data_IF_356397907465
#
_entry.id   IF_356397907465
#
_cell.length_a   1.000
_cell.length_b   1.000
_cell.length_c   1.000
_cell.angle_alpha   90.00
_cell.angle_beta   90.00
_cell.angle_gamma   90.00
#
_symmetry.space_group_name_H-M   'P 1'
#
loop_
_entity.id
_entity.type
_entity.pdbx_description
1 polymer ?
#
# COMPACT_ATOMS: atom_id res chain seq x y z
N UNK A 1 -20.90 -16.92 22.20
CA UNK A 1 -19.86 -17.63 21.05
C UNK A 1 -19.14 -16.02 20.71
N UNK A 2 -18.15 -16.16 19.99
CA UNK A 2 -17.43 -15.31 19.55
C UNK A 2 -17.25 -14.88 18.31
N UNK A 3 -17.31 -13.67 18.07
CA UNK A 3 -17.22 -12.84 16.49
C UNK A 3 -15.98 -12.37 15.99
N UNK A 4 -15.75 -12.36 14.99
CA UNK A 4 -14.56 -11.45 14.55
C UNK A 4 -15.27 -9.82 14.28
N UNK A 5 -14.69 -9.26 14.42
CA UNK A 5 -15.17 -7.77 14.22
C UNK A 5 -13.78 -6.66 13.59
N UNK A 6 -14.02 -6.45 12.52
CA UNK A 6 -13.25 -5.30 11.86
C UNK A 6 -13.17 -4.06 12.88
N UNK A 7 -12.20 -3.71 12.82
CA UNK A 7 -11.52 -2.39 13.51
C UNK A 7 -10.68 -1.39 13.02
N UNK A 8 -10.87 -0.32 12.93
CA UNK A 8 -10.21 0.75 12.42
C UNK A 8 -9.63 1.89 12.81
N UNK A 9 -8.68 2.54 12.70
CA UNK A 9 -7.76 3.42 13.79
C UNK A 9 -7.01 4.32 12.31
N UNK A 10 -6.93 5.55 12.26
CA UNK A 10 -6.71 6.65 11.89
C UNK A 10 -5.07 6.99 11.89
N UNK A 11 -4.00 6.86 10.95
CA UNK A 11 -2.84 7.54 11.24
C UNK A 11 -2.85 8.85 11.43
N UNK A 12 -2.26 9.43 12.35
CA UNK A 12 -1.69 11.07 12.63
C UNK A 12 -0.77 11.48 11.57
N UNK A 13 -0.45 12.36 10.62
CA UNK A 13 0.15 12.62 9.75
C UNK A 13 1.31 13.27 9.84
N UNK A 14 2.75 12.69 9.51
CA UNK A 14 3.56 13.28 10.08
C UNK A 14 4.43 14.61 9.07
N UNK A 15 5.91 15.56 9.38
CA UNK A 15 5.85 15.98 8.22
C UNK A 15 7.00 14.52 7.42
N UNK A 16 7.37 14.85 6.02
CA UNK A 16 8.01 14.32 5.34
C UNK A 16 9.49 14.26 5.77
N UNK A 17 10.19 13.23 5.84
CA UNK A 17 11.34 13.10 5.92
C UNK A 17 12.63 13.79 5.04
N UNK A 18 13.52 14.48 6.18
CA UNK A 18 14.07 15.98 5.34
C UNK A 18 14.89 15.05 4.21
N UNK A 19 15.58 14.13 4.54
CA UNK A 19 16.15 13.49 3.33
C UNK A 19 15.77 11.72 3.03
N UNK A 20 15.55 11.25 1.91
CA UNK A 20 15.25 10.07 1.83
C UNK A 20 16.05 9.17 2.11
N UNK A 21 15.91 8.27 2.76
CA UNK A 21 16.87 6.80 3.34
C UNK A 21 17.57 6.37 2.21
N UNK A 22 19.11 6.27 2.28
CA UNK A 22 19.83 5.63 1.06
C UNK A 22 19.54 3.65 1.52
N UNK A 23 20.49 3.23 0.76
CA UNK A 23 20.00 1.83 0.20
C UNK A 23 19.24 1.13 -0.38
N UNK A 24 18.79 -0.02 -0.80
CA UNK A 24 17.66 -0.47 -1.13
C UNK A 24 17.30 -1.94 0.38
N UNK A 25 15.78 -1.81 1.11
CA UNK A 25 15.49 -2.65 1.73
C UNK A 25 14.69 -3.77 1.41
N UNK A 26 13.51 -3.10 0.69
CA UNK A 26 12.92 -4.13 -0.21
C UNK A 26 13.65 -5.17 -1.37
N UNK A 27 13.44 -6.03 -1.39
CA UNK A 27 14.60 -6.48 -2.77
C UNK A 27 13.14 -7.24 -4.10
N UNK A 28 12.34 -7.19 -3.91
CA UNK A 28 11.26 -7.81 -4.89
C UNK A 28 10.19 -6.85 -5.38
N UNK A 29 10.10 -6.96 -6.63
CA UNK A 29 9.22 -6.35 -7.19
C UNK A 29 8.19 -7.08 -8.28
N UNK A 30 6.72 -6.32 -8.20
CA UNK A 30 5.92 -7.42 -9.41
C UNK A 30 5.19 -6.35 -10.02
N UNK A 31 4.98 -6.75 -11.57
CA UNK A 31 4.36 -6.09 -12.60
C UNK A 31 3.43 -7.07 -13.08
N UNK A 32 2.79 -7.73 -13.54
CA UNK A 32 2.90 -8.60 -13.88
C UNK A 32 4.12 -10.07 -13.85
N UNK A 33 4.81 -9.93 -13.40
CA UNK A 33 6.03 -10.64 -12.76
C UNK A 33 7.01 -10.31 -11.82
N UNK A 34 7.49 -11.39 -11.14
CA UNK A 34 7.96 -10.77 -9.90
C UNK A 34 9.66 -11.25 -10.49
N UNK A 35 10.09 -9.47 -9.91
CA UNK A 35 11.64 -9.37 -10.78
C UNK A 35 12.44 -9.02 -8.58
N UNK A 36 13.74 -9.29 -8.89
CA UNK A 36 14.35 -8.66 -7.91
C UNK A 36 14.54 -7.02 -8.48
N UNK A 37 14.56 -6.06 -7.05
CA UNK A 37 14.69 -4.47 -7.41
C UNK A 37 16.44 -4.82 -6.50
N UNK A 38 17.02 -3.99 -7.84
CA UNK A 38 18.21 -3.72 -7.78
C UNK A 38 18.10 -1.81 -8.03
N UNK A 39 19.50 -0.81 -7.79
CA UNK A 39 19.50 0.27 -7.74
C UNK A 39 19.22 1.26 -8.95
N UNK A 40 19.32 -0.05 -10.20
CA UNK A 40 19.01 0.45 -11.82
C UNK A 40 17.40 0.15 -11.86
N UNK A 41 17.28 -0.83 -11.39
CA UNK A 41 15.61 -1.42 -11.59
C UNK A 41 14.55 -0.18 -10.74
N UNK A 42 14.63 -0.12 -9.53
CA UNK A 42 14.40 1.08 -8.78
C UNK A 42 13.98 2.39 -9.55
N UNK A 43 15.48 3.00 -9.93
CA UNK A 43 15.07 4.27 -11.16
C UNK A 43 14.06 3.89 -11.86
N UNK A 44 14.22 3.10 -12.43
CA UNK A 44 13.07 2.80 -13.98
C UNK A 44 11.42 2.67 -12.88
N UNK A 45 11.63 2.15 -12.26
CA UNK A 45 9.95 1.04 -11.59
C UNK A 45 9.65 2.95 -10.46
N UNK A 46 9.83 3.54 -9.85
CA UNK A 46 10.13 5.16 -9.60
C UNK A 46 9.40 5.95 -10.98
N UNK A 47 10.41 5.82 -11.80
CA UNK A 47 10.11 6.54 -13.33
C UNK A 47 8.66 6.59 -13.81
N UNK A 48 8.56 4.59 -13.97
CA UNK A 48 7.30 4.46 -14.87
C UNK A 48 5.90 4.78 -13.77
N UNK A 49 5.86 4.94 -12.52
CA UNK A 49 5.17 5.04 -11.49
C UNK A 49 4.54 6.53 -11.73
N UNK A 50 6.19 7.01 -11.62
CA UNK A 50 5.65 8.61 -11.14
C UNK A 50 4.73 9.13 -12.66
N UNK A 51 5.22 8.31 -13.78
CA UNK A 51 4.76 9.41 -15.24
C UNK A 51 3.37 8.35 -15.33
N UNK A 52 2.79 7.42 -14.49
CA UNK A 52 1.51 6.52 -14.57
C UNK A 52 2.04 5.68 -15.92
N UNK A 53 3.04 5.38 -16.35
CA UNK A 53 3.26 4.23 -17.36
C UNK A 53 2.79 2.91 -16.72
N UNK A 54 2.80 2.95 -15.16
CA UNK A 54 2.21 1.95 -14.14
C UNK A 54 1.36 1.90 -13.31
N UNK A 55 0.25 1.35 -13.75
CA UNK A 55 -0.95 1.43 -13.00
C UNK A 55 -0.89 1.12 -11.32
N UNK A 56 -0.49 -0.24 -11.40
CA UNK A 56 -0.05 -1.13 -10.16
C UNK A 56 1.22 -1.46 -10.18
N UNK A 57 1.94 -1.69 -8.79
CA UNK A 57 3.15 -2.43 -8.92
C UNK A 57 2.82 -3.32 -7.10
N UNK A 58 3.66 -4.19 -7.17
CA UNK A 58 3.41 -5.17 -5.75
C UNK A 58 4.74 -4.85 -5.10
N UNK A 59 5.14 -4.84 -4.19
CA UNK A 59 6.70 -4.82 -3.52
C UNK A 59 6.95 -5.87 -1.87
N UNK A 60 7.67 -6.40 -2.32
CA UNK A 60 8.18 -7.34 -0.77
C UNK A 60 9.69 -7.44 -0.87
N UNK A 61 9.65 -8.26 0.65
CA UNK A 61 11.40 -8.52 0.84
C UNK A 61 11.39 -10.18 0.03
N UNK A 62 10.54 -10.75 0.17
CA UNK A 62 10.23 -12.32 -0.06
C UNK A 62 10.23 -12.58 -2.00
N UNK A 63 10.59 -13.73 -2.11
CA UNK A 63 10.11 -13.40 -3.93
C UNK A 63 8.93 -14.47 -3.98
N UNK A 64 8.07 -14.69 -3.40
CA UNK A 64 6.98 -15.52 -3.01
C UNK A 64 5.87 -14.31 -3.08
N UNK A 65 6.20 -13.42 -2.54
CA UNK A 65 5.61 -12.15 -2.22
C UNK A 65 4.45 -12.35 -1.12
N UNK A 66 4.38 -13.21 -0.61
CA UNK A 66 3.53 -13.91 1.07
C UNK A 66 4.00 -13.40 2.38
N UNK A 67 4.99 -12.36 2.63
CA UNK A 67 5.21 -11.73 3.55
C UNK A 67 4.76 -10.34 3.28
N UNK A 68 4.98 -9.53 4.24
CA UNK A 68 4.43 -8.38 4.93
C UNK A 68 5.08 -7.37 3.18
N UNK A 69 3.66 -6.97 2.77
CA UNK A 69 3.88 -6.25 1.04
C UNK A 69 3.69 -5.03 1.06
N UNK A 70 3.59 -4.40 0.16
CA UNK A 70 3.39 -2.99 -0.24
C UNK A 70 2.70 -3.24 -1.89
N UNK A 71 1.37 -2.87 -1.81
CA UNK A 71 1.08 -2.64 -2.83
C UNK A 71 -0.12 -1.24 -3.60
N UNK A 72 0.13 -1.00 -5.02
CA UNK A 72 -0.36 -0.16 -4.94
C UNK A 72 -1.50 -0.31 -6.30
N UNK A 73 -2.95 0.09 -6.62
CA UNK A 73 -3.07 0.09 -7.80
C UNK A 73 -4.22 1.70 -7.93
N UNK A 74 -4.00 1.97 -9.53
CA UNK A 74 -4.40 3.55 -9.65
C UNK A 74 -4.71 3.42 -11.16
N UNK A 75 -5.33 4.41 -11.14
CA UNK A 75 -6.21 5.12 -12.16
C UNK A 75 -7.09 6.10 -12.64
N UNK A 76 -7.08 6.70 -14.04
CA UNK A 76 -8.10 7.86 -13.32
C UNK A 76 -7.86 9.19 -12.77
N UNK A 77 -6.63 9.34 -12.46
CA UNK A 77 -5.93 10.15 -11.38
C UNK A 77 -5.86 9.65 -9.79
N UNK A 78 -6.72 8.52 -9.45
CA UNK A 78 -6.67 8.19 -8.16
C UNK A 78 -5.86 6.98 -8.01
N UNK A 79 -5.34 6.72 -6.48
CA UNK A 79 -4.38 5.81 -6.44
C UNK A 79 -4.64 5.22 -4.68
N UNK A 80 -4.97 4.17 -4.88
CA UNK A 80 -4.93 3.25 -3.31
C UNK A 80 -4.30 2.45 -3.42
N UNK A 81 -3.19 2.54 -2.39
CA UNK A 81 -1.87 2.36 -1.90
C UNK A 81 -2.40 1.37 -0.51
N UNK A 82 -1.79 0.56 -0.24
CA UNK A 82 -1.95 -0.49 0.67
C UNK A 82 -0.65 -1.18 1.29
N UNK A 83 -0.57 -1.41 2.71
CA UNK A 83 0.96 -2.07 3.00
C UNK A 83 0.09 -3.09 4.09
N UNK A 84 0.54 -4.24 3.89
CA UNK A 84 -0.04 -5.55 4.68
C UNK A 84 1.03 -5.43 5.49
N UNK A 85 0.79 -6.11 6.48
CA UNK A 85 1.83 -6.59 7.26
C UNK A 85 1.34 -7.81 8.16
N UNK A 86 1.88 -8.94 7.75
CA UNK A 86 1.84 -10.52 7.73
C UNK A 86 2.75 -11.11 9.43
N UNK A 87 1.47 -11.02 10.44
CA UNK A 87 1.97 -11.25 11.77
C UNK A 87 2.10 -12.54 12.03
N UNK A 88 2.91 -14.03 10.97
CA UNK A 88 2.87 -14.90 11.80
C UNK A 88 1.04 -15.92 11.62
N UNK A 89 0.96 -16.62 12.13
CA UNK A 89 0.65 -18.02 11.86
C UNK A 89 -1.08 -18.00 12.73
N UNK A 90 -0.85 -16.75 13.34
CA UNK A 90 -2.79 -16.48 13.95
C UNK A 90 -3.82 -15.76 13.48
N UNK A 91 -3.81 -15.52 12.07
CA UNK A 91 -4.81 -14.76 11.55
C UNK A 91 -4.84 -13.24 12.24
N UNK A 92 -4.07 -13.35 12.77
CA UNK A 92 -4.27 -10.89 12.81
C UNK A 92 -3.66 -10.46 11.63
N UNK A 93 -3.93 -10.53 11.35
CA UNK A 93 -3.50 -9.16 9.48
C UNK A 93 -4.04 -7.51 9.87
N UNK A 94 -2.77 -7.31 10.18
CA UNK A 94 -3.11 -5.83 9.97
C UNK A 94 -2.90 -4.89 8.86
N UNK A 95 -3.79 -4.40 8.20
CA UNK A 95 -3.38 -3.97 6.87
C UNK A 95 -3.65 -2.35 6.54
N UNK A 96 -3.07 -1.37 6.44
CA UNK A 96 -2.74 0.35 5.86
C UNK A 96 -3.34 0.44 4.72
N UNK A 97 -4.13 0.95 4.38
CA UNK A 97 -4.66 1.93 3.03
C UNK A 97 -4.54 3.71 3.27
N UNK A 98 -4.53 3.70 1.92
CA UNK A 98 -4.78 5.14 1.93
C UNK A 98 -5.94 5.14 2.01
N UNK A 99 -6.50 6.61 2.44
CA UNK A 99 -8.08 6.64 2.09
C UNK A 99 -8.58 8.42 1.89
N UNK A 100 -9.81 8.26 1.46
CA UNK A 100 -10.52 9.53 1.17
C UNK A 100 -11.19 9.98 2.26
N UNK A 101 -11.03 10.87 2.53
CA UNK A 101 -11.57 11.68 4.32
C UNK A 101 -13.36 11.97 3.95
N UNK A 102 -13.73 12.36 2.43
CA UNK A 102 -14.79 12.83 1.72
C UNK A 102 -16.17 11.61 1.36
N UNK A 103 -15.19 10.58 1.63
CA UNK A 103 -16.39 9.00 1.32
C UNK A 103 -15.94 8.10 2.08
N UNK A 104 -15.62 8.44 3.25
CA UNK A 104 -15.62 7.40 4.19
C UNK A 104 -16.71 6.46 4.93
N UNK A 105 -16.39 5.71 4.67
CA UNK A 105 -17.96 4.51 4.76
C UNK A 105 -18.96 4.69 3.27
N UNK A 106 -18.54 4.96 2.61
CA UNK A 106 -19.18 5.18 1.18
C UNK A 106 -18.62 3.60 0.71
N UNK A 107 -19.90 2.88 -0.03
CA UNK A 107 -19.70 1.97 -0.89
C UNK A 107 -19.43 2.46 -2.41
N UNK A 108 -18.95 3.89 -2.66
CA UNK A 108 -18.96 4.29 -4.20
C UNK A 108 -17.44 3.54 -4.72
N UNK A 109 -17.73 2.79 -5.73
CA UNK A 109 -16.60 2.22 -6.49
C UNK A 109 -15.98 2.93 -7.35
N UNK A 110 -14.66 2.46 -7.76
CA UNK A 110 -13.58 3.45 -8.59
C UNK A 110 -13.67 2.65 -9.78
N UNK A 111 -13.48 3.17 -11.08
CA UNK A 111 -13.28 2.66 -12.17
C UNK A 111 -11.63 2.12 -12.60
N UNK A 112 -10.82 1.58 -11.04
CA UNK A 112 -9.70 1.47 -10.93
C UNK A 112 -9.71 -0.15 -11.51
N UNK A 113 -8.63 -0.31 -12.49
CA UNK A 113 -8.57 -1.68 -13.26
C UNK A 113 -7.98 -2.22 -11.68
N UNK A 114 -8.31 -3.01 -11.00
CA UNK A 114 -7.48 -4.32 -9.88
C UNK A 114 -6.80 -4.94 -10.77
N UNK A 115 -4.97 -4.98 -10.82
CA UNK A 115 -4.31 -5.96 -11.45
C UNK A 115 -4.80 -7.21 -11.25
N UNK A 116 -5.21 -8.00 -9.78
CA UNK A 116 -5.52 -8.94 -9.77
C UNK A 116 -6.82 -9.72 -10.62
N UNK A 117 -7.70 -8.52 -11.28
CA UNK A 117 -8.75 -9.04 -11.85
C UNK A 117 -10.06 -9.15 -11.31
N UNK A 118 -10.12 -9.15 -10.21
CA UNK A 118 -11.44 -9.57 -9.15
C UNK A 118 -11.49 -8.40 -8.33
N UNK A 119 -10.76 -7.59 -7.80
CA UNK A 119 -10.84 -6.80 -6.80
C UNK A 119 -11.79 -5.28 -7.29
N UNK A 120 -12.46 -5.10 -6.05
CA UNK A 120 -13.31 -3.25 -6.29
C UNK A 120 -12.99 -2.50 -5.51
N UNK A 121 -11.76 -1.82 -5.82
CA UNK A 121 -11.32 -0.71 -5.02
C UNK A 121 -12.61 0.21 -5.06
N UNK A 122 -12.96 0.67 -3.57
CA UNK A 122 -13.75 1.95 -3.66
C UNK A 122 -12.78 2.89 -3.20
N UNK A 123 -14.11 4.28 -3.30
CA UNK A 123 -13.34 5.38 -3.46
C UNK A 123 -13.05 5.74 -1.84
N UNK A 124 -13.63 5.08 -0.89
CA UNK A 124 -12.86 5.57 0.81
C UNK A 124 -11.24 5.01 0.67
N UNK A 125 -11.04 4.09 -0.20
CA UNK A 125 -9.92 3.61 -0.14
C UNK A 125 -8.79 4.10 -0.88
N UNK A 126 -8.71 5.06 -1.26
CA UNK A 126 -8.42 6.19 -2.29
C UNK A 126 -7.71 7.21 -1.95
N UNK A 127 -6.70 7.78 -2.64
CA UNK A 127 -5.89 9.27 -2.29
C UNK A 127 -5.68 9.98 -4.01
N UNK A 128 -5.93 11.30 -4.39
CA UNK A 128 -5.38 11.96 -5.05
C UNK A 128 -3.88 12.35 -4.96
N UNK A 129 -3.64 12.14 -4.09
CA UNK A 129 -2.03 12.58 -3.97
C UNK A 129 -1.03 11.74 -4.38
N UNK A 130 -0.73 11.86 -5.67
CA UNK A 130 0.11 11.25 -6.29
C UNK A 130 1.58 11.27 -5.63
N UNK A 131 2.15 12.54 -5.49
CA UNK A 131 3.42 13.02 -4.94
C UNK A 131 4.09 12.03 -3.85
N UNK A 132 2.76 12.65 -2.80
CA UNK A 132 2.77 11.51 -1.18
C UNK A 132 2.92 10.20 -1.59
N UNK A 133 1.87 9.66 -2.43
CA UNK A 133 1.87 8.24 -2.73
C UNK A 133 3.14 7.85 -3.31
N UNK A 134 3.77 8.26 -4.27
CA UNK A 134 5.12 8.20 -4.89
C UNK A 134 6.19 8.16 -3.57
N UNK A 135 5.96 9.28 -2.64
CA UNK A 135 7.15 9.12 -1.32
C UNK A 135 7.16 8.07 -0.77
N UNK A 136 5.66 7.57 -0.14
CA UNK A 136 5.37 6.83 0.40
C UNK A 136 6.36 5.52 -0.53
N UNK A 137 5.87 4.82 -1.22
CA UNK A 137 6.48 4.11 -2.13
C UNK A 137 8.20 3.91 -1.66
N UNK A 138 8.68 5.27 -2.45
CA UNK A 138 10.65 5.41 -2.06
C UNK A 138 10.51 5.07 -1.25
N UNK A 139 10.31 5.79 -0.08
CA UNK A 139 10.52 5.21 1.30
C UNK A 139 9.89 4.04 1.92
N UNK A 140 9.36 3.14 1.45
CA UNK A 140 9.25 1.67 1.72
C UNK A 140 10.10 0.93 1.08
N UNK A 141 10.58 1.36 -0.03
CA UNK A 141 11.37 0.52 -0.82
C UNK A 141 13.10 0.67 0.04
N UNK A 142 13.19 1.84 0.62
CA UNK A 142 14.56 2.42 1.28
C UNK A 142 14.67 1.49 2.54
N UNK A 143 13.42 0.87 3.16
CA UNK A 143 13.26 1.22 4.35
C UNK A 143 12.45 0.02 5.23
N UNK A 144 11.70 -0.58 4.21
CA UNK A 144 10.83 -1.60 4.32
C UNK A 144 9.38 -1.57 5.70
N UNK A 145 8.85 -0.16 5.83
CA UNK A 145 8.83 0.91 6.90
C UNK A 145 7.44 1.04 6.39
N UNK A 146 6.15 1.58 6.90
CA UNK A 146 5.66 2.64 6.79
C UNK A 146 5.59 3.98 6.74
N UNK A 147 5.98 5.02 6.09
CA UNK A 147 6.11 6.16 6.29
C UNK A 147 4.96 6.77 6.42
N UNK A 148 4.79 7.66 7.61
CA UNK A 148 3.54 8.00 8.19
C UNK A 148 2.85 9.79 7.61
N UNK A 149 3.56 10.20 6.83
CA UNK A 149 3.76 11.39 6.35
C UNK A 149 2.21 11.51 5.14
N UNK A 150 1.29 10.28 5.00
CA UNK A 150 0.27 9.94 4.18
C UNK A 150 -0.67 9.39 5.12
N UNK A 151 -2.13 10.46 4.73
CA UNK A 151 -3.58 9.87 5.66
C UNK A 151 -3.79 8.23 5.33
N UNK A 152 -3.04 7.21 6.70
CA UNK A 152 -3.74 6.18 6.42
C UNK A 152 -4.29 5.31 7.21
N UNK A 153 -5.36 4.71 6.39
CA UNK A 153 -6.21 4.59 7.88
C UNK A 153 -5.66 3.08 8.09
N UNK A 154 -5.83 2.33 9.24
CA UNK A 154 -5.19 1.04 9.84
C UNK A 154 -6.34 0.15 9.86
N UNK A 155 -6.08 -1.33 9.48
CA UNK A 155 -7.27 -2.00 9.85
C UNK A 155 -6.63 -3.60 10.24
N UNK A 156 -7.64 -4.13 11.10
CA UNK A 156 -7.52 -5.13 11.51
C UNK A 156 -8.82 -6.30 11.99
N UNK A 157 -8.29 -7.29 11.87
CA UNK A 157 -9.53 -7.97 12.55
C UNK A 157 -9.59 -8.46 14.01
N UNK A 158 -10.23 -8.70 14.88
CA UNK A 158 -10.03 -8.78 15.95
C UNK A 158 -11.16 -9.85 16.66
N UNK A 159 -11.13 -10.97 16.77
CA UNK A 159 -11.88 -11.83 17.84
C UNK A 159 -12.41 -11.46 18.88
N UNK A 160 -13.72 -11.09 19.13
CA UNK A 160 -14.38 -10.95 20.62
C UNK A 160 -15.25 -12.25 21.12
N UNK A 161 -15.12 -12.43 22.16
CA UNK A 161 -15.91 -13.44 23.17
C UNK A 161 -16.86 -12.60 23.23
N UNK A 162 -17.93 -13.20 23.50
CA UNK A 162 -19.15 -12.35 23.98
C UNK A 162 -19.48 -12.94 25.35
#
# INVERSE_FOLDING_TARGET
MGNWVERREFVPVSEPPAEMPEGIRIKYYSHGKTQELTADSLKRVLKKLRRGDWGDIYLADDPDMEDSYMQLESGKGLYALQYVKNVGVAGEETWWSTYDPDYLGSDEETDIDASDGQSIIFREYTTSDKETVMTAIEYFIHTGKLWDGIPWMKNWNEWVEE
#
